data_IF_144463569971
#
_entry.id   IF_144463569971
#
_cell.length_a   1.000
_cell.length_b   1.000
_cell.length_c   1.000
_cell.angle_alpha   90.00
_cell.angle_beta   90.00
_cell.angle_gamma   90.00
#
_symmetry.space_group_name_H-M   'P 1'
#
loop_
_entity.id
_entity.type
_entity.pdbx_description
1 polymer ?
#
# COMPACT_ATOMS: atom_id res chain seq x y z
N UNK A 1 -30.34 -42.25 -47.91
CA UNK A 1 -29.99 -42.50 -46.40
C UNK A 1 -29.55 -40.98 -46.02
N UNK A 2 -30.27 -40.51 -45.33
CA UNK A 2 -29.89 -39.08 -44.57
C UNK A 2 -28.46 -39.03 -44.02
N UNK A 3 -28.31 -37.70 -44.54
CA UNK A 3 -27.25 -36.69 -43.35
C UNK A 3 -26.88 -36.00 -43.95
N UNK A 4 -27.51 -34.76 -44.20
CA UNK A 4 -27.91 -33.23 -42.95
C UNK A 4 -26.23 -32.57 -42.59
N UNK A 5 -26.14 -31.42 -43.47
CA UNK A 5 -24.78 -30.37 -43.06
C UNK A 5 -24.70 -28.92 -43.42
N UNK A 6 -25.95 -28.37 -43.53
CA UNK A 6 -25.75 -26.71 -43.40
C UNK A 6 -25.61 -26.42 -42.68
N UNK A 7 -24.42 -25.35 -42.69
CA UNK A 7 -23.70 -25.00 -41.35
C UNK A 7 -22.45 -24.35 -41.75
N UNK A 8 -21.99 -24.37 -43.13
CA UNK A 8 -20.41 -23.86 -43.06
C UNK A 8 -19.98 -21.83 -43.17
N UNK A 9 -21.64 -21.71 -43.92
CA UNK A 9 -21.35 -20.12 -43.97
C UNK A 9 -21.76 -18.88 -42.62
N UNK A 10 -22.54 -19.68 -41.38
CA UNK A 10 -22.76 -19.37 -40.26
C UNK A 10 -21.48 -19.44 -39.41
N UNK A 11 -21.21 -20.09 -39.47
CA UNK A 11 -19.79 -20.38 -38.58
C UNK A 11 -18.83 -19.80 -38.80
N UNK A 12 -18.16 -19.45 -39.74
CA UNK A 12 -17.05 -18.24 -40.20
C UNK A 12 -17.43 -16.99 -40.13
N UNK A 13 -18.85 -16.71 -40.39
CA UNK A 13 -19.45 -15.08 -39.50
C UNK A 13 -19.28 -15.14 -38.28
N UNK A 14 -19.40 -15.83 -37.44
CA UNK A 14 -19.75 -15.81 -36.24
C UNK A 14 -18.09 -15.81 -35.74
N UNK A 15 -16.86 -16.27 -36.44
CA UNK A 15 -15.99 -16.68 -35.79
C UNK A 15 -15.14 -15.77 -36.42
N UNK A 16 -15.21 -14.52 -37.23
CA UNK A 16 -14.81 -13.51 -37.62
C UNK A 16 -15.33 -12.28 -36.92
N UNK A 17 -16.98 -12.63 -36.76
CA UNK A 17 -17.08 -11.52 -35.19
C UNK A 17 -16.61 -11.19 -33.77
N UNK A 18 -16.51 -12.69 -33.86
CA UNK A 18 -15.59 -12.68 -32.19
C UNK A 18 -14.24 -12.51 -32.25
N UNK A 19 -13.43 -12.57 -33.47
CA UNK A 19 -12.26 -12.02 -33.44
C UNK A 19 -11.99 -10.40 -33.63
N UNK A 20 -13.00 -9.94 -34.43
CA UNK A 20 -13.07 -8.25 -34.09
C UNK A 20 -13.74 -7.89 -32.35
N UNK A 21 -14.36 -8.50 -32.46
CA UNK A 21 -14.39 -8.26 -30.86
C UNK A 21 -13.17 -8.41 -29.68
N UNK A 22 -12.67 -9.61 -29.96
CA UNK A 22 -11.86 -9.98 -29.28
C UNK A 22 -10.56 -8.97 -29.77
N UNK A 23 -10.26 -8.36 -30.44
CA UNK A 23 -9.22 -7.15 -30.97
C UNK A 23 -10.04 -6.10 -30.43
N UNK A 24 -11.13 -5.55 -30.41
CA UNK A 24 -11.35 -4.54 -29.89
C UNK A 24 -11.35 -4.15 -27.88
N UNK A 25 -12.05 -5.40 -27.48
CA UNK A 25 -11.37 -5.69 -26.40
C UNK A 25 -9.82 -6.06 -25.68
N UNK A 26 -9.26 -6.22 -26.27
CA UNK A 26 -7.57 -6.38 -26.11
C UNK A 26 -7.24 -5.10 -26.27
N UNK A 27 -7.85 -4.38 -27.77
CA UNK A 27 -7.02 -2.61 -27.54
C UNK A 27 -7.64 -1.79 -26.41
N UNK A 28 -8.76 -1.85 -26.06
CA UNK A 28 -9.54 -0.83 -24.76
C UNK A 28 -9.10 -1.47 -23.57
N UNK A 29 -8.67 -2.80 -22.95
CA UNK A 29 -8.35 -3.18 -21.88
C UNK A 29 -7.05 -3.11 -21.61
N UNK A 30 -5.76 -3.36 -22.96
CA UNK A 30 -4.19 -3.16 -23.34
C UNK A 30 -4.11 -1.69 -22.81
N UNK A 31 -5.15 -1.01 -23.93
CA UNK A 31 -4.86 0.73 -23.49
C UNK A 31 -5.21 1.19 -22.09
N UNK A 32 -6.45 0.46 -21.29
CA UNK A 32 -6.55 1.07 -20.08
C UNK A 32 -5.26 0.84 -19.30
N UNK A 33 -5.15 -0.35 -18.94
CA UNK A 33 -4.22 -0.95 -18.28
C UNK A 33 -2.97 -0.27 -18.10
N UNK A 34 -2.54 -0.04 -19.78
CA UNK A 34 -1.18 0.68 -19.68
C UNK A 34 -1.19 2.13 -19.52
N UNK A 35 -2.12 2.81 -19.52
CA UNK A 35 -2.97 4.29 -18.85
C UNK A 35 -2.66 4.29 -17.82
N UNK A 36 -3.11 3.07 -16.99
CA UNK A 36 -3.03 2.58 -15.85
C UNK A 36 -1.98 2.96 -14.89
N UNK A 37 -1.19 2.28 -15.86
CA UNK A 37 0.15 1.91 -15.12
C UNK A 37 1.02 2.77 -15.09
N UNK A 38 1.06 3.96 -15.58
CA UNK A 38 1.74 4.65 -16.53
C UNK A 38 1.26 6.10 -15.27
N UNK A 39 -0.01 6.22 -15.43
CA UNK A 39 -0.30 7.06 -13.97
C UNK A 39 -0.06 6.51 -12.77
N UNK A 40 0.20 5.51 -12.26
CA UNK A 40 0.67 5.16 -10.99
C UNK A 40 1.59 5.38 -10.94
N UNK A 41 2.43 5.08 -11.59
CA UNK A 41 4.53 5.30 -12.10
C UNK A 41 4.22 6.94 -11.82
N UNK A 42 4.30 7.72 -12.91
CA UNK A 42 3.80 8.94 -12.79
C UNK A 42 3.67 9.61 -11.38
N UNK A 43 2.75 9.11 -10.90
CA UNK A 43 1.82 9.82 -9.06
C UNK A 43 2.99 9.20 -7.62
N UNK A 44 3.84 7.97 -8.50
CA UNK A 44 4.66 7.73 -7.50
C UNK A 44 6.14 8.66 -7.99
N UNK A 45 6.54 9.22 -9.04
CA UNK A 45 7.10 9.60 -9.40
C UNK A 45 7.11 11.63 -8.45
N UNK A 46 5.97 11.92 -8.44
CA UNK A 46 5.99 13.27 -8.33
C UNK A 46 5.92 13.02 -6.76
N UNK A 47 5.16 11.96 -5.97
CA UNK A 47 5.56 11.87 -4.61
C UNK A 47 6.62 12.00 -4.08
N UNK A 48 7.88 11.00 -5.17
CA UNK A 48 9.09 10.85 -4.63
C UNK A 48 9.91 12.20 -4.76
N UNK A 49 9.36 13.02 -5.43
CA UNK A 49 10.33 14.32 -6.02
C UNK A 49 9.81 15.14 -4.99
N UNK A 50 8.89 15.35 -4.62
CA UNK A 50 7.91 16.37 -3.71
C UNK A 50 8.25 16.04 -2.14
N UNK A 51 8.64 14.54 -1.28
CA UNK A 51 9.62 14.18 -0.66
C UNK A 51 10.92 14.92 -0.57
N UNK A 52 10.99 14.34 -1.90
CA UNK A 52 13.02 14.99 -1.50
C UNK A 52 13.02 16.49 -1.38
N UNK A 53 12.24 17.32 -2.42
CA UNK A 53 12.50 18.58 -1.94
C UNK A 53 11.90 18.95 -0.39
N UNK A 54 10.90 18.56 0.04
CA UNK A 54 10.28 18.78 1.06
C UNK A 54 11.49 18.46 2.53
N UNK A 55 12.53 16.99 2.16
CA UNK A 55 13.45 16.75 2.90
C UNK A 55 14.68 17.71 3.02
N UNK A 56 15.05 18.49 1.78
CA UNK A 56 15.80 19.47 1.55
C UNK A 56 15.30 20.99 1.78
N UNK A 57 14.22 21.73 1.89
CA UNK A 57 13.23 22.93 1.81
C UNK A 57 12.32 22.84 3.71
N UNK A 58 11.99 21.75 3.82
CA UNK A 58 11.13 22.05 4.77
C UNK A 58 11.97 21.87 6.03
N UNK A 59 11.24 22.55 7.35
CA UNK A 59 12.20 22.47 8.54
C UNK A 59 12.12 21.04 9.37
N UNK A 60 13.39 20.59 9.78
CA UNK A 60 13.64 19.58 10.14
C UNK A 60 12.29 19.72 11.72
N UNK A 61 11.52 18.52 12.05
CA UNK A 61 10.27 18.80 12.73
C UNK A 61 11.58 18.67 13.89
N UNK A 62 11.27 19.51 14.94
CA UNK A 62 11.24 19.72 16.57
C UNK A 62 11.20 18.69 16.84
N UNK A 63 10.65 18.09 17.32
CA UNK A 63 10.04 16.88 18.56
C UNK A 63 10.84 15.45 18.13
N UNK A 64 11.29 15.62 16.96
CA UNK A 64 12.14 14.14 16.68
C UNK A 64 13.50 14.46 16.06
N UNK A 65 13.67 15.78 16.37
CA UNK A 65 14.98 16.09 15.72
C UNK A 65 15.27 15.38 14.45
N UNK A 66 13.83 15.54 13.65
CA UNK A 66 14.88 15.24 11.93
C UNK A 66 14.74 13.51 12.12
N UNK A 67 14.71 13.04 12.98
CA UNK A 67 14.61 11.21 13.16
C UNK A 67 13.64 10.83 12.65
N UNK A 68 12.37 11.72 12.68
CA UNK A 68 11.09 10.66 12.44
C UNK A 68 10.73 9.58 12.97
N UNK A 69 11.09 9.49 14.64
CA UNK A 69 10.98 8.32 15.30
C UNK A 69 11.54 8.64 16.39
N UNK A 70 11.04 8.31 17.99
CA UNK A 70 11.41 8.45 19.06
C UNK A 70 11.63 7.07 19.62
N UNK A 71 12.28 7.03 20.70
CA UNK A 71 12.48 5.40 21.61
C UNK A 71 10.74 5.19 21.97
N UNK A 72 10.09 4.06 22.13
CA UNK A 72 9.07 3.83 22.43
C UNK A 72 8.73 4.17 24.09
N UNK A 73 8.03 5.24 24.09
CA UNK A 73 8.00 6.31 25.62
C UNK A 73 6.97 5.15 26.46
N UNK A 74 6.37 4.33 26.09
CA UNK A 74 5.79 3.18 26.83
C UNK A 74 6.55 2.32 27.35
N UNK A 75 6.94 1.34 26.62
CA UNK A 75 7.93 0.28 27.02
C UNK A 75 9.78 1.03 27.26
N UNK A 76 10.14 2.37 27.14
CA UNK A 76 11.42 3.00 27.58
C UNK A 76 12.34 1.64 26.97
N UNK A 77 11.82 0.96 25.68
CA UNK A 77 13.10 0.32 25.24
C UNK A 77 13.20 -1.00 25.70
N UNK A 78 11.81 -1.99 25.93
CA UNK A 78 11.78 -3.31 27.33
C UNK A 78 11.52 -3.96 26.06
N UNK A 79 10.71 -3.86 24.99
CA UNK A 79 9.52 -4.26 24.06
C UNK A 79 8.88 -5.05 24.50
N UNK A 80 8.93 -5.11 25.90
CA UNK A 80 7.49 -5.55 26.83
C UNK A 80 6.97 -4.96 27.54
N UNK A 81 5.49 -4.67 27.77
CA UNK A 81 5.41 -3.98 29.14
C UNK A 81 4.43 -4.70 30.27
N UNK A 82 4.71 -4.65 31.07
CA UNK A 82 3.83 -5.15 32.39
C UNK A 82 2.54 -4.70 32.61
N UNK A 83 1.32 -5.43 32.50
CA UNK A 83 0.31 -5.21 32.47
C UNK A 83 -0.67 -5.96 32.91
N UNK A 84 -1.53 -5.59 33.96
CA UNK A 84 -2.46 -6.08 34.75
C UNK A 84 -4.16 -5.44 34.63
N UNK A 85 -5.30 -6.51 33.89
CA UNK A 85 -6.55 -6.03 34.14
C UNK A 85 -7.06 -5.50 35.48
N UNK A 86 -6.32 -6.10 36.75
CA UNK A 86 -7.13 -5.63 37.74
C UNK A 86 -6.20 -4.56 38.67
N UNK A 87 -6.92 -3.89 39.15
CA UNK A 87 -6.34 -2.73 39.92
C UNK A 87 -5.40 -2.89 41.28
N UNK A 88 -5.65 -3.93 41.48
CA UNK A 88 -4.88 -4.34 42.53
C UNK A 88 -4.30 -6.43 41.80
N UNK A 89 -3.06 -6.34 41.43
CA UNK A 89 -2.75 -7.55 40.70
C UNK A 89 -1.67 -8.41 41.31
N UNK A 90 -2.69 -9.37 41.56
CA UNK A 90 -1.98 -10.66 41.85
C UNK A 90 -1.19 -11.11 41.06
N UNK A 91 -1.67 -10.82 39.69
CA UNK A 91 -0.18 -11.39 38.33
C UNK A 91 -0.65 -10.22 37.48
N UNK A 92 1.19 -10.41 37.24
CA UNK A 92 1.83 -9.47 36.79
C UNK A 92 2.20 -10.36 35.20
N UNK A 93 1.65 -10.02 34.01
CA UNK A 93 1.80 -11.04 32.90
C UNK A 93 2.87 -10.13 31.84
N UNK A 94 3.46 -10.39 31.65
CA UNK A 94 4.51 -9.38 30.61
C UNK A 94 3.73 -10.01 29.01
N UNK A 95 3.69 -8.68 28.80
CA UNK A 95 3.03 -8.47 27.56
C UNK A 95 3.75 -7.98 26.25
N UNK A 96 3.63 -7.94 24.86
CA UNK A 96 4.27 -7.24 23.93
C UNK A 96 4.14 -5.77 24.26
N UNK A 97 4.68 -4.65 23.73
CA UNK A 97 4.17 -3.63 23.79
C UNK A 97 3.66 -2.89 23.10
N UNK A 98 2.57 -2.48 23.11
CA UNK A 98 1.28 -2.27 21.99
C UNK A 98 1.42 -0.86 21.18
N UNK A 99 2.43 -0.05 21.38
CA UNK A 99 2.60 1.30 21.25
C UNK A 99 3.87 1.29 19.96
N UNK A 100 5.09 -0.13 20.08
CA UNK A 100 5.67 -0.48 19.25
C UNK A 100 5.61 -1.82 18.73
N UNK A 101 4.77 -2.25 18.70
CA UNK A 101 4.84 -3.96 18.80
C UNK A 101 6.10 -4.66 19.04
N UNK A 102 6.32 -4.24 19.69
CA UNK A 102 7.85 -4.83 20.26
C UNK A 102 9.42 -4.25 19.55
N UNK A 103 9.41 -3.22 18.54
CA UNK A 103 10.37 -2.65 17.80
C UNK A 103 11.30 -1.92 18.92
N UNK A 104 10.78 -1.78 20.36
CA UNK A 104 11.06 -0.27 20.61
C UNK A 104 11.56 0.94 20.08
N UNK A 105 10.80 1.32 19.07
CA UNK A 105 10.53 2.89 18.45
C UNK A 105 9.55 2.88 18.14
N UNK A 106 9.05 4.09 18.39
CA UNK A 106 7.50 4.79 17.98
C UNK A 106 7.72 6.06 16.83
N UNK A 107 6.96 6.16 16.06
CA UNK A 107 7.04 7.05 15.08
C UNK A 107 6.36 8.16 15.65
N UNK A 108 7.33 9.41 14.62
CA UNK A 108 7.01 10.61 15.89
C UNK A 108 5.74 10.55 14.79
N UNK A 109 4.34 11.56 16.26
CA UNK A 109 3.05 11.55 16.11
C UNK A 109 3.36 13.29 15.37
N UNK A 110 4.01 14.04 15.77
CA UNK A 110 3.97 15.37 14.95
C UNK A 110 4.49 15.64 13.50
N UNK A 111 5.03 14.43 12.77
CA UNK A 111 5.05 14.32 11.52
C UNK A 111 5.54 13.06 11.07
N UNK A 112 4.35 12.06 11.27
CA UNK A 112 3.86 10.72 10.95
C UNK A 112 4.88 10.01 10.74
N UNK A 113 6.47 10.57 10.75
CA UNK A 113 7.11 9.55 10.31
C UNK A 113 8.43 9.77 9.40
N UNK A 114 7.47 11.19 9.12
CA UNK A 114 8.64 11.74 7.55
C UNK A 114 9.53 13.01 8.04
N UNK A 115 10.20 13.05 9.38
CA UNK A 115 10.94 13.86 9.91
C UNK A 115 11.10 15.73 9.52
N UNK A 116 10.20 15.74 9.06
CA UNK A 116 10.07 17.56 8.36
C UNK A 116 8.47 17.76 9.14
N UNK A 117 8.24 19.14 8.90
CA UNK A 117 6.43 19.70 9.41
C UNK A 117 6.09 19.99 8.16
#
# INVERSE_FOLDING_TARGET
>A
MELGGGGRGGGDRVRRQLQSVGRLAAYLGGGFLLLSATSSVAVRALRAISDANQRKFAKPCGACEGKGSYSCRLCRGSATIEWSPMHDPVFVNPCLCPTCDGTRVQRCLNCLGNGYA
#
